data_IF_598522601670
#
_entry.id   IF_598522601670
#
_cell.length_a   1.000
_cell.length_b   1.000
_cell.length_c   1.000
_cell.angle_alpha   90.00
_cell.angle_beta   90.00
_cell.angle_gamma   90.00
#
_symmetry.space_group_name_H-M   'P 1'
#
loop_
_entity.id
_entity.type
_entity.pdbx_description
1 polymer ?
#
# COMPACT_ATOMS: atom_id res chain seq x y z
N UNK A 1 3.17 3.58 -0.28
CA UNK A 1 3.45 4.99 0.09
C UNK A 1 4.15 4.55 1.52
N UNK A 2 5.43 4.91 1.55
CA UNK A 2 6.24 4.91 2.81
C UNK A 2 6.49 5.97 3.44
N UNK A 3 6.74 6.88 2.95
CA UNK A 3 7.18 8.33 3.47
C UNK A 3 5.99 8.95 3.84
N UNK A 4 5.76 10.15 4.56
CA UNK A 4 5.23 11.29 4.46
C UNK A 4 4.49 11.86 3.55
N UNK A 5 5.83 11.90 2.80
CA UNK A 5 5.40 12.68 1.18
C UNK A 5 5.15 11.59 -0.02
N UNK A 6 4.56 10.56 0.59
CA UNK A 6 4.58 9.23 -0.55
C UNK A 6 3.00 9.93 -1.66
N UNK A 7 2.34 10.72 -1.25
CA UNK A 7 1.25 11.01 -2.21
C UNK A 7 -0.08 12.53 -0.83
N UNK A 8 -0.50 12.70 -1.79
CA UNK A 8 -1.42 13.87 -1.14
C UNK A 8 -1.94 14.08 0.19
N UNK A 9 -2.55 13.02 0.95
CA UNK A 9 -3.06 12.64 2.07
C UNK A 9 -1.81 12.38 2.90
N UNK A 10 -0.46 12.14 2.51
CA UNK A 10 0.66 12.07 3.61
C UNK A 10 0.74 13.20 4.60
N UNK A 11 1.72 14.06 3.84
CA UNK A 11 1.83 15.40 4.72
C UNK A 11 0.80 15.74 5.63
N UNK A 12 -0.34 15.91 5.21
CA UNK A 12 -1.48 16.92 6.01
C UNK A 12 -1.97 15.79 7.22
N UNK A 13 -1.76 14.40 6.85
CA UNK A 13 -2.19 13.93 8.37
C UNK A 13 -1.07 13.50 9.00
N UNK A 14 0.16 13.70 8.43
CA UNK A 14 1.52 13.84 9.52
C UNK A 14 1.69 15.06 10.04
N UNK A 15 1.52 16.26 9.30
CA UNK A 15 1.26 17.52 10.28
C UNK A 15 0.35 18.01 11.43
N UNK A 16 -0.53 17.00 11.83
CA UNK A 16 -1.10 17.35 12.94
C UNK A 16 -0.26 16.74 14.45
N UNK A 17 0.62 16.25 13.94
CA UNK A 17 1.73 15.91 15.24
C UNK A 17 1.65 14.36 15.81
N UNK A 18 0.37 13.66 15.50
CA UNK A 18 0.41 12.54 16.59
C UNK A 18 1.26 11.28 16.56
N UNK A 19 1.77 11.33 15.31
CA UNK A 19 2.67 10.24 15.03
C UNK A 19 4.50 10.55 15.13
N UNK A 20 5.52 10.40 15.48
CA UNK A 20 6.60 10.56 15.04
C UNK A 20 6.99 9.84 14.13
N UNK A 21 8.25 10.12 13.11
CA UNK A 21 8.59 10.06 11.97
C UNK A 21 9.58 8.85 12.03
N UNK A 22 9.51 7.83 12.71
CA UNK A 22 10.25 6.48 12.77
C UNK A 22 9.15 5.92 12.88
N UNK A 23 8.12 5.85 13.85
CA UNK A 23 6.52 5.31 13.76
C UNK A 23 6.25 5.02 12.39
N UNK A 24 5.93 6.07 11.74
CA UNK A 24 5.09 6.39 10.99
C UNK A 24 5.95 5.44 9.31
N UNK A 25 7.53 5.58 9.44
CA UNK A 25 8.20 4.89 8.16
C UNK A 25 7.80 3.49 8.05
N UNK A 26 8.08 2.84 9.43
CA UNK A 26 8.04 1.57 10.22
C UNK A 26 6.85 1.24 9.49
N UNK A 27 5.38 1.28 10.26
CA UNK A 27 4.22 1.04 9.54
C UNK A 27 4.30 1.40 7.97
N UNK A 28 4.58 2.40 7.51
CA UNK A 28 4.43 2.33 6.06
C UNK A 28 5.50 1.39 5.51
N UNK A 29 6.45 0.88 5.76
CA UNK A 29 7.23 -0.14 5.08
C UNK A 29 6.53 -1.28 5.27
N UNK A 30 5.87 -1.60 6.27
CA UNK A 30 5.36 -3.14 6.66
C UNK A 30 3.95 -3.00 6.22
N UNK A 31 3.39 -1.71 5.92
CA UNK A 31 2.07 -1.91 5.05
C UNK A 31 2.42 -2.08 3.48
N UNK A 32 3.38 -1.28 3.39
CA UNK A 32 3.93 -1.61 1.58
C UNK A 32 4.07 -2.74 1.36
N UNK A 33 4.70 -3.39 1.84
CA UNK A 33 5.38 -5.20 1.77
C UNK A 33 4.03 -6.31 1.93
N UNK A 34 3.09 -6.26 2.68
CA UNK A 34 1.96 -6.67 3.01
C UNK A 34 1.03 -6.54 1.69
N UNK A 35 0.85 -5.01 1.53
CA UNK A 35 -0.25 -4.99 0.10
C UNK A 35 0.95 -5.24 -1.03
N UNK A 36 2.03 -5.21 -1.38
CA UNK A 36 2.54 -5.40 -2.64
C UNK A 36 2.51 -7.31 -2.24
N UNK A 37 3.13 -8.00 -1.71
CA UNK A 37 2.51 -9.19 -1.68
C UNK A 37 1.13 -9.60 -1.92
N UNK A 38 0.09 -9.01 -1.34
CA UNK A 38 -0.98 -9.27 -1.80
C UNK A 38 -2.04 -8.89 -3.42
N UNK A 39 -0.81 -7.75 -3.92
CA UNK A 39 -0.90 -7.36 -5.32
C UNK A 39 -0.41 -8.77 -6.05
N UNK A 40 0.67 -9.19 -6.00
CA UNK A 40 1.32 -9.88 -6.71
C UNK A 40 0.90 -11.39 -6.44
N UNK A 41 0.48 -11.85 -5.35
CA UNK A 41 -0.11 -13.30 -5.26
C UNK A 41 -1.82 -13.20 -5.42
N UNK A 42 -2.42 -12.40 -4.50
CA UNK A 42 -3.75 -12.35 -4.62
C UNK A 42 -4.03 -11.88 -5.91
N UNK A 43 -3.68 -10.68 -6.59
CA UNK A 43 -4.24 -9.78 -7.74
C UNK A 43 -4.02 -10.55 -9.16
N UNK A 44 -2.88 -11.07 -9.09
CA UNK A 44 -2.20 -12.07 -10.50
C UNK A 44 -2.69 -12.89 -10.46
N UNK A 45 -3.15 -14.04 -9.45
CA UNK A 45 -4.16 -14.63 -9.50
C UNK A 45 -5.30 -14.32 -9.59
N UNK A 46 -6.17 -14.00 -9.22
CA UNK A 46 -7.49 -13.23 -9.42
C UNK A 46 -7.87 -12.82 -11.01
N UNK A 47 -6.54 -11.63 -11.92
CA UNK A 47 -6.82 -11.44 -13.20
C UNK A 47 -5.89 -13.03 -13.76
N UNK A 48 -5.58 -14.04 -13.22
CA UNK A 48 -6.06 -14.80 -14.39
C UNK A 48 -7.00 -15.76 -14.49
N UNK A 49 -8.04 -15.72 -13.92
CA UNK A 49 -9.16 -16.25 -13.35
C UNK A 49 -9.83 -15.63 -14.32
N UNK A 50 -10.04 -14.03 -14.29
CA UNK A 50 -10.92 -13.18 -15.40
C UNK A 50 -10.58 -13.60 -16.47
N UNK A 51 -9.43 -14.00 -16.92
CA UNK A 51 -8.89 -14.43 -18.18
C UNK A 51 -9.11 -15.61 -18.76
N UNK A 52 -9.21 -16.19 -17.66
CA UNK A 52 -9.80 -18.16 -17.96
C UNK A 52 -11.56 -17.63 -18.39
N UNK A 53 -11.72 -17.07 -17.79
CA UNK A 53 -13.69 -16.99 -17.56
C UNK A 53 -13.76 -16.22 -19.07
N UNK A 54 -13.02 -15.67 -19.54
CA UNK A 54 -13.05 -14.46 -20.79
C UNK A 54 -14.23 -13.68 -20.62
N UNK A 55 -13.96 -13.17 -19.50
CA UNK A 55 -14.50 -11.59 -18.94
C UNK A 55 -13.83 -10.39 -19.22
N UNK A 56 -12.42 -10.75 -19.96
CA UNK A 56 -11.70 -9.80 -20.25
C UNK A 56 -10.71 -9.97 -21.32
#
# INVERSE_FOLDING_TARGET
MVTHYGGAAGPVIFGVGYNDIKSWWLVGAVLTILTFLVHITLGVWWWNMLIGWNML
#
